data_IF_177358938384
#
_entry.id   IF_177358938384
#
_cell.length_a   1.000
_cell.length_b   1.000
_cell.length_c   1.000
_cell.angle_alpha   90.00
_cell.angle_beta   90.00
_cell.angle_gamma   90.00
#
_symmetry.space_group_name_H-M   'P 1'
#
loop_
_entity.id
_entity.type
_entity.pdbx_description
1 polymer ?
#
# COMPACT_ATOMS: atom_id res chain seq x y z
N UNK A 1 -50.90 3.32 -22.74
CA UNK A 1 -49.85 4.38 -23.52
C UNK A 1 -48.92 5.18 -22.60
N UNK A 2 -47.48 4.56 -23.03
CA UNK A 2 -46.00 5.31 -22.35
C UNK A 2 -46.17 6.87 -23.31
N UNK A 3 -46.06 7.75 -22.13
CA UNK A 3 -45.74 9.39 -22.76
C UNK A 3 -44.26 9.39 -23.01
N UNK A 4 -43.91 9.97 -23.69
CA UNK A 4 -42.47 10.52 -23.75
C UNK A 4 -42.42 11.46 -22.91
N UNK A 5 -41.05 11.13 -21.94
CA UNK A 5 -40.87 12.31 -21.15
C UNK A 5 -40.42 13.49 -21.32
N UNK A 6 -40.32 13.40 -22.82
CA UNK A 6 -39.38 14.99 -23.30
C UNK A 6 -37.47 14.33 -23.56
N UNK A 7 -37.09 15.43 -24.18
CA UNK A 7 -35.41 15.49 -24.26
C UNK A 7 -34.72 15.70 -22.64
N UNK A 8 -33.86 14.69 -22.07
CA UNK A 8 -33.55 15.16 -20.65
C UNK A 8 -32.74 16.82 -20.08
N UNK A 9 -33.12 17.42 -19.86
CA UNK A 9 -33.19 18.54 -19.11
C UNK A 9 -31.86 18.98 -18.48
N UNK A 10 -31.27 18.11 -17.84
CA UNK A 10 -29.91 17.93 -17.59
C UNK A 10 -29.08 16.52 -17.58
N UNK A 11 -27.88 16.36 -18.16
CA UNK A 11 -27.21 15.47 -18.25
C UNK A 11 -26.24 14.82 -17.28
N UNK A 12 -26.62 15.89 -15.87
CA UNK A 12 -25.70 15.85 -14.60
C UNK A 12 -26.05 14.63 -14.15
N UNK A 13 -26.92 14.00 -13.91
CA UNK A 13 -27.63 12.89 -13.26
C UNK A 13 -26.91 11.60 -13.76
N UNK A 14 -26.38 11.41 -14.73
CA UNK A 14 -25.35 10.69 -15.27
C UNK A 14 -24.35 10.36 -14.74
N UNK A 15 -23.69 11.17 -13.73
CA UNK A 15 -22.72 10.93 -13.48
C UNK A 15 -22.41 10.72 -12.14
N UNK A 16 -22.21 9.38 -11.55
CA UNK A 16 -21.71 9.26 -10.16
C UNK A 16 -20.19 9.78 -10.13
N UNK A 17 -19.92 10.59 -9.58
CA UNK A 17 -18.79 11.59 -9.15
C UNK A 17 -18.49 11.25 -7.61
N UNK A 18 -17.43 9.95 -7.40
CA UNK A 18 -16.77 9.74 -5.77
C UNK A 18 -15.58 10.60 -6.08
N UNK A 19 -15.89 11.89 -5.76
CA UNK A 19 -14.92 12.75 -5.54
C UNK A 19 -14.03 12.22 -3.97
N UNK A 20 -13.06 11.80 -3.87
CA UNK A 20 -11.85 11.67 -2.22
C UNK A 20 -10.96 13.27 -2.69
N UNK A 21 -11.33 13.71 -1.42
CA UNK A 21 -10.37 14.66 -1.08
C UNK A 21 -8.83 14.12 -0.64
N UNK A 22 -7.77 14.40 -1.14
CA UNK A 22 -6.82 13.95 -1.22
C UNK A 22 -6.29 15.21 -0.50
N UNK A 23 -6.09 15.63 1.18
CA UNK A 23 -5.07 16.67 1.05
C UNK A 23 -3.81 15.95 0.90
N UNK A 24 -2.84 16.21 0.23
CA UNK A 24 -1.75 15.92 -0.42
C UNK A 24 -0.67 15.69 0.81
N UNK A 25 -1.04 15.41 1.95
CA UNK A 25 -0.14 14.84 2.65
C UNK A 25 0.95 14.22 2.35
N UNK A 26 2.38 14.77 2.11
CA UNK A 26 3.29 13.88 1.90
C UNK A 26 3.72 12.45 2.57
N UNK A 27 3.55 11.01 1.79
CA UNK A 27 3.84 10.22 2.74
C UNK A 27 5.17 9.98 3.12
N UNK A 28 5.30 9.77 4.54
CA UNK A 28 6.75 9.93 5.17
C UNK A 28 7.20 7.87 4.77
N UNK A 29 8.23 7.66 3.93
CA UNK A 29 8.63 6.50 3.53
C UNK A 29 9.88 6.29 4.69
N UNK A 30 10.17 5.04 4.97
CA UNK A 30 10.77 4.77 5.65
C UNK A 30 11.21 3.34 5.00
N UNK A 31 12.90 4.08 3.87
CA UNK A 31 13.46 3.04 3.00
C UNK A 31 14.44 1.99 3.51
N UNK A 32 14.82 1.12 3.99
CA UNK A 32 15.53 0.37 4.42
C UNK A 32 15.85 -0.67 3.48
N UNK A 33 17.30 -0.45 3.60
CA UNK A 33 18.50 -1.55 2.07
C UNK A 33 19.44 -2.18 2.58
N UNK A 34 19.53 -3.21 2.15
CA UNK A 34 20.31 -4.18 3.01
C UNK A 34 21.44 -3.98 2.43
N UNK A 35 21.74 -3.90 1.34
CA UNK A 35 23.11 -3.66 0.23
C UNK A 35 22.74 -2.81 -1.08
N UNK A 36 24.24 -2.93 -1.58
CA UNK A 36 24.53 -1.35 -2.42
C UNK A 36 24.03 -1.89 -3.86
N UNK A 37 22.89 -1.98 -4.52
CA UNK A 37 22.37 -2.45 -5.75
C UNK A 37 22.03 -1.47 -6.57
N UNK A 38 22.02 -1.17 -8.14
CA UNK A 38 21.19 -0.56 -8.97
C UNK A 38 19.72 -0.05 -8.74
N UNK A 39 18.85 -1.22 -8.39
CA UNK A 39 17.86 -0.71 -7.95
C UNK A 39 17.65 0.15 -6.74
N UNK A 40 17.99 -0.26 -5.74
CA UNK A 40 17.89 1.08 -4.17
C UNK A 40 18.65 2.41 -4.60
N UNK A 41 19.65 2.64 -5.20
CA UNK A 41 20.55 3.61 -5.73
C UNK A 41 18.83 4.08 -6.65
N UNK A 42 18.12 4.21 -7.24
CA UNK A 42 17.34 4.22 -8.34
C UNK A 42 16.06 5.34 -7.49
N UNK A 43 15.46 3.59 -6.68
CA UNK A 43 14.30 4.24 -5.98
C UNK A 43 14.73 5.04 -4.73
N UNK A 44 15.50 5.15 -4.14
CA UNK A 44 15.81 6.28 -3.38
C UNK A 44 16.30 7.85 -4.50
N UNK A 45 17.08 7.80 -5.38
CA UNK A 45 16.67 9.09 -6.12
C UNK A 45 15.19 9.01 -6.85
N UNK A 46 14.59 8.37 -6.79
CA UNK A 46 13.18 8.59 -7.25
C UNK A 46 12.36 9.21 -5.95
N UNK A 47 12.04 8.68 -4.99
CA UNK A 47 11.83 9.21 -3.93
C UNK A 47 11.83 10.46 -3.66
N UNK A 48 13.33 10.44 -3.48
CA UNK A 48 13.96 12.43 -2.91
C UNK A 48 13.67 13.20 -4.39
N UNK A 49 12.78 13.05 -5.72
CA UNK A 49 12.79 13.40 -6.51
C UNK A 49 10.99 13.82 -6.40
N UNK A 50 10.03 12.93 -5.86
CA UNK A 50 8.99 12.88 -5.70
C UNK A 50 8.25 13.87 -4.78
N UNK A 51 7.69 15.32 -5.00
CA UNK A 51 6.72 16.00 -4.33
C UNK A 51 5.97 15.58 -3.58
N UNK A 52 5.63 14.36 -3.15
CA UNK A 52 4.39 13.36 -2.60
C UNK A 52 5.34 12.22 -1.46
N UNK A 53 6.51 11.94 -1.59
CA UNK A 53 7.21 11.39 -0.76
C UNK A 53 8.54 11.73 0.54
N UNK A 54 7.94 11.81 1.48
CA UNK A 54 9.19 12.68 2.79
C UNK A 54 9.98 11.16 2.67
N UNK A 55 11.61 10.91 2.08
CA UNK A 55 11.91 10.00 2.37
C UNK A 55 13.05 10.04 3.51
N UNK A 56 13.29 8.92 4.43
CA UNK A 56 13.95 8.43 5.24
C UNK A 56 14.44 7.22 5.00
N UNK A 57 16.26 7.23 4.46
CA UNK A 57 16.60 6.64 4.05
C UNK A 57 17.84 5.65 5.00
N UNK A 58 18.04 4.26 4.82
CA UNK A 58 19.06 3.59 6.02
C UNK A 58 19.49 2.92 5.10
N UNK A 59 20.49 2.39 4.78
CA UNK A 59 21.19 1.10 4.05
C UNK A 59 22.31 0.63 5.32
N UNK A 60 21.85 -0.50 5.17
CA UNK A 60 22.33 -1.38 6.28
C UNK A 60 23.97 -1.51 6.29
N UNK A 61 24.46 -1.49 4.99
CA UNK A 61 25.79 -2.41 4.37
C UNK A 61 26.72 -1.25 4.52
N UNK A 62 26.08 -0.12 4.88
CA UNK A 62 26.58 1.49 5.31
C UNK A 62 28.00 1.19 5.91
N UNK A 63 28.93 2.32 6.04
CA UNK A 63 29.75 2.36 7.75
C UNK A 63 29.10 3.70 8.46
N UNK A 64 29.48 3.40 9.89
CA UNK A 64 28.88 4.08 10.93
C UNK A 64 29.15 5.56 10.85
N UNK A 65 29.91 5.90 9.96
CA UNK A 65 29.62 7.67 9.68
C UNK A 65 29.54 8.07 8.10
N UNK A 66 28.67 7.31 7.98
CA UNK A 66 27.64 7.31 6.31
C UNK A 66 26.60 8.42 6.85
N UNK A 67 26.03 9.49 5.63
CA UNK A 67 25.44 10.11 6.16
C UNK A 67 23.90 9.64 5.12
N UNK A 68 23.15 9.12 5.63
CA UNK A 68 22.14 8.04 5.07
C UNK A 68 21.31 9.59 4.16
N UNK A 69 21.00 9.76 2.69
CA UNK A 69 20.09 11.05 2.41
C UNK A 69 18.43 10.69 2.26
N UNK A 70 18.28 11.57 2.74
CA UNK A 70 16.80 11.47 2.60
C UNK A 70 16.42 13.17 3.20
N UNK A 71 14.95 13.75 2.92
CA UNK A 71 14.12 14.82 3.47
C UNK A 71 13.99 14.29 5.18
N UNK A 72 13.79 13.72 5.20
CA UNK A 72 13.96 12.65 7.12
C UNK A 72 15.09 12.10 7.52
N UNK A 73 16.33 13.07 7.62
CA UNK A 73 17.86 12.38 8.03
C UNK A 73 17.49 11.66 9.28
N UNK A 74 17.70 10.09 9.02
CA UNK A 74 17.97 9.52 10.42
C UNK A 74 19.47 8.85 10.81
N UNK A 75 20.00 8.74 12.09
CA UNK A 75 20.94 8.23 12.80
C UNK A 75 20.84 6.73 12.85
N UNK A 76 19.78 6.48 13.22
CA UNK A 76 19.27 5.30 13.80
C UNK A 76 18.08 4.58 13.34
N UNK A 77 17.60 3.43 13.23
CA UNK A 77 16.56 2.99 12.90
C UNK A 77 15.44 2.83 14.18
N UNK A 78 14.00 3.60 13.92
CA UNK A 78 13.02 3.41 14.80
C UNK A 78 13.37 2.99 16.05
N UNK A 79 12.96 3.07 17.70
CA UNK A 79 13.11 2.37 18.46
C UNK A 79 12.01 2.32 19.35
N UNK A 80 10.85 3.36 19.05
CA UNK A 80 9.73 2.77 19.81
C UNK A 80 8.70 2.94 18.64
N UNK A 81 7.24 2.47 19.03
CA UNK A 81 5.71 2.70 18.48
C UNK A 81 5.97 3.81 17.55
N UNK A 82 6.25 5.29 18.64
CA UNK A 82 5.91 6.59 18.15
C UNK A 82 6.30 6.56 17.12
N UNK A 83 7.84 6.71 17.09
CA UNK A 83 8.82 6.63 15.77
C UNK A 83 8.24 6.23 14.83
N UNK A 84 8.01 5.35 14.63
CA UNK A 84 7.87 3.84 13.91
C UNK A 84 6.29 4.42 13.30
N UNK A 85 5.62 5.00 13.98
CA UNK A 85 4.22 6.05 13.59
C UNK A 85 4.62 7.26 12.71
N UNK A 86 5.24 7.46 13.01
CA UNK A 86 5.82 8.82 12.51
C UNK A 86 5.97 8.14 10.62
N UNK A 87 6.04 6.76 10.21
CA UNK A 87 6.03 6.84 8.82
C UNK A 87 4.11 6.22 8.28
N UNK A 88 4.24 6.76 7.08
CA UNK A 88 2.71 6.17 6.63
C UNK A 88 3.38 4.24 5.41
N UNK A 89 4.76 4.72 5.08
CA UNK A 89 4.98 3.05 4.34
C UNK A 89 6.39 2.90 5.08
N UNK A 90 6.99 1.39 4.96
CA UNK A 90 7.94 0.90 5.43
C UNK A 90 8.54 0.44 3.96
N UNK A 91 9.63 -0.07 3.38
CA UNK A 91 10.40 -0.09 2.64
C UNK A 91 11.21 -0.91 2.76
N UNK A 92 11.10 -2.30 2.85
CA UNK A 92 12.16 -3.23 3.10
C UNK A 92 13.10 -3.93 1.42
N UNK A 93 14.04 -3.33 1.30
CA UNK A 93 14.85 -4.01 -0.10
C UNK A 93 16.06 -5.26 0.86
N UNK A 94 16.20 -6.63 0.73
CA UNK A 94 16.94 -7.40 1.20
C UNK A 94 17.27 -7.31 2.24
N UNK A 95 16.69 -6.71 3.36
CA UNK A 95 17.21 -6.42 4.76
C UNK A 95 18.11 -7.91 5.12
N UNK A 96 18.71 -7.46 6.21
CA UNK A 96 19.72 -8.02 7.22
C UNK A 96 18.94 -8.51 8.65
N UNK A 97 18.24 -8.67 9.35
CA UNK A 97 17.26 -8.40 10.29
C UNK A 97 18.11 -8.58 11.39
N UNK A 98 19.17 -9.19 11.53
CA UNK A 98 20.26 -9.57 12.75
C UNK A 98 21.21 -7.86 12.89
N UNK A 99 21.03 -6.81 12.04
CA UNK A 99 21.34 -5.58 12.55
C UNK A 99 20.26 -4.74 12.67
N UNK A 100 18.92 -4.85 12.87
CA UNK A 100 17.81 -4.53 13.48
C UNK A 100 18.02 -4.00 14.98
N UNK A 101 17.32 -3.03 15.93
CA UNK A 101 16.73 -2.52 16.92
C UNK A 101 16.01 -3.89 17.20
N UNK A 102 16.47 -4.76 18.78
CA UNK A 102 15.94 -6.02 19.28
C UNK A 102 14.58 -5.68 19.24
N UNK A 103 13.91 -4.92 18.82
CA UNK A 103 12.09 -4.52 19.31
C UNK A 103 11.61 -4.39 17.88
N UNK A 104 12.56 -3.93 16.84
CA UNK A 104 11.79 -3.51 15.51
C UNK A 104 11.42 -4.35 14.46
N UNK A 105 11.41 -5.75 14.80
CA UNK A 105 10.13 -7.09 14.35
C UNK A 105 8.84 -6.32 14.69
N UNK A 106 8.97 -6.39 16.08
CA UNK A 106 7.68 -6.10 16.81
C UNK A 106 6.78 -5.14 16.55
N UNK A 107 7.52 -3.51 16.39
CA UNK A 107 7.16 -2.24 15.77
C UNK A 107 6.75 -2.68 14.58
N UNK A 108 7.74 -3.05 13.37
CA UNK A 108 7.12 -3.44 12.11
C UNK A 108 5.87 -4.14 12.11
N UNK A 109 5.61 -5.03 13.02
CA UNK A 109 4.23 -6.44 13.33
C UNK A 109 3.27 -4.85 14.13
N UNK A 110 3.59 -4.67 15.01
CA UNK A 110 2.41 -3.62 15.22
C UNK A 110 2.42 -2.30 14.37
N UNK A 111 2.87 -1.59 13.83
CA UNK A 111 2.87 -1.03 12.76
C UNK A 111 1.74 -1.37 11.62
N UNK A 112 2.26 -2.05 11.39
CA UNK A 112 1.22 -2.78 10.02
C UNK A 112 -0.25 -3.33 10.84
N UNK A 113 -0.02 -4.09 11.58
CA UNK A 113 -0.98 -4.42 11.67
C UNK A 113 -2.42 -3.88 12.70
N UNK A 114 -1.91 -2.73 13.29
CA UNK A 114 -2.62 -2.00 14.17
C UNK A 114 -2.55 -0.54 14.43
N UNK A 115 -1.19 0.43 12.99
CA UNK A 115 -1.16 1.31 12.91
C UNK A 115 -1.63 1.77 11.53
N UNK A 116 -2.35 0.90 11.14
CA UNK A 116 -2.66 0.87 9.37
C UNK A 116 -1.23 1.18 8.21
N UNK A 117 -0.43 0.72 8.68
CA UNK A 117 1.31 1.51 7.80
C UNK A 117 1.42 0.15 7.08
N UNK A 118 1.87 0.65 5.57
CA UNK A 118 2.26 -0.36 4.70
C UNK A 118 3.56 -0.79 4.67
N UNK A 119 3.75 -1.61 4.26
CA UNK A 119 4.95 -2.97 4.24
C UNK A 119 5.15 -3.18 2.75
N UNK A 120 6.27 -2.69 2.24
CA UNK A 120 6.66 -3.52 0.78
C UNK A 120 8.00 -4.20 1.00
N UNK A 121 7.73 -5.30 0.39
CA UNK A 121 9.10 -6.32 0.47
C UNK A 121 9.33 -6.64 -0.43
N UNK A 122 11.09 -6.38 -0.71
CA UNK A 122 11.79 -6.18 -2.40
C UNK A 122 12.89 -7.11 -2.15
N UNK A 123 12.33 -8.88 -2.44
CA UNK A 123 13.48 -9.78 -2.39
C UNK A 123 14.53 -9.47 -2.86
N UNK A 124 16.02 -9.71 -2.44
CA UNK A 124 17.15 -9.64 -3.42
C UNK A 124 18.06 -11.26 -3.30
N UNK A 125 18.80 -10.88 -3.15
CA UNK A 125 19.75 -12.08 -3.87
C UNK A 125 20.71 -12.08 -2.37
N UNK A 126 20.90 -11.25 -1.49
CA UNK A 126 21.99 -11.77 -0.59
C UNK A 126 21.11 -12.02 1.10
N UNK A 127 20.50 -11.87 0.69
CA UNK A 127 19.45 -12.07 2.61
C UNK A 127 18.11 -12.68 2.53
N UNK A 128 17.61 -12.51 1.46
CA UNK A 128 16.15 -13.01 1.13
C UNK A 128 15.86 -14.33 1.76
N UNK A 129 16.79 -15.25 0.63
CA UNK A 129 16.69 -16.66 1.04
C UNK A 129 17.15 -17.79 2.22
N UNK A 130 18.29 -16.87 2.87
CA UNK A 130 18.72 -17.20 4.18
C UNK A 130 17.41 -16.93 5.16
N UNK A 131 16.58 -15.88 5.19
CA UNK A 131 16.02 -15.47 6.28
C UNK A 131 14.44 -16.35 6.05
N UNK A 132 14.44 -16.66 4.93
CA UNK A 132 12.96 -17.53 4.44
C UNK A 132 13.25 -19.01 4.48
N UNK A 133 14.45 -19.26 4.65
CA UNK A 133 15.13 -20.68 5.27
C UNK A 133 14.80 -20.89 6.63
N UNK A 134 14.83 -19.88 7.34
CA UNK A 134 14.67 -19.78 9.06
C UNK A 134 13.55 -19.14 9.25
N UNK A 135 12.74 -19.57 8.41
CA UNK A 135 11.22 -19.12 8.96
C UNK A 135 10.65 -19.10 10.86
N UNK A 136 11.08 -20.09 11.05
CA UNK A 136 10.44 -21.23 12.10
C UNK A 136 11.62 -20.38 13.33
N UNK A 137 12.39 -19.30 13.18
CA UNK A 137 13.28 -18.47 14.54
C UNK A 137 11.93 -17.75 14.39
N UNK A 138 11.65 -17.47 16.10
CA UNK A 138 10.44 -16.37 16.47
C UNK A 138 10.99 -15.00 16.28
N UNK A 139 11.91 -14.59 15.77
CA UNK A 139 12.73 -13.23 15.80
C UNK A 139 12.67 -12.96 14.33
N UNK A 140 12.62 -14.20 13.65
CA UNK A 140 11.61 -13.87 12.11
C UNK A 140 9.86 -13.80 11.60
N UNK A 141 9.34 -13.95 12.54
CA UNK A 141 8.23 -14.00 12.72
C UNK A 141 7.39 -12.77 11.70
N UNK A 142 7.41 -11.75 11.86
CA UNK A 142 7.27 -10.37 10.82
C UNK A 142 7.19 -10.99 9.45
N UNK A 143 8.20 -12.13 8.90
CA UNK A 143 7.56 -12.64 7.84
C UNK A 143 6.80 -13.00 7.58
N UNK A 144 5.55 -12.96 8.58
CA UNK A 144 3.84 -14.06 8.77
C UNK A 144 3.10 -12.52 8.13
N UNK A 145 3.92 -11.28 7.73
CA UNK A 145 2.72 -9.81 7.67
C UNK A 145 2.71 -10.55 5.93
N UNK A 146 3.98 -11.03 5.47
CA UNK A 146 4.07 -10.96 3.84
C UNK A 146 3.02 -11.79 2.85
N UNK A 147 2.74 -11.51 1.93
CA UNK A 147 1.65 -12.22 1.10
C UNK A 147 1.86 -13.44 0.37
N UNK A 148 2.65 -13.86 1.14
CA UNK A 148 3.61 -14.98 0.07
C UNK A 148 4.08 -16.14 1.57
N UNK A 149 4.48 -17.50 1.13
CA UNK A 149 4.71 -18.11 1.75
C UNK A 149 6.17 -19.10 0.90
N UNK A 150 7.43 -19.38 1.59
CA UNK A 150 8.02 -20.58 0.90
C UNK A 150 8.49 -21.50 2.02
N UNK A 151 8.00 -22.86 1.40
CA UNK A 151 8.81 -23.71 2.46
C UNK A 151 9.90 -24.37 2.32
N UNK A 152 10.47 -24.49 3.19
CA UNK A 152 12.06 -25.05 3.02
C UNK A 152 12.12 -26.07 2.70
N UNK A 153 13.41 -26.14 1.88
CA UNK A 153 13.83 -27.56 1.29
C UNK A 153 13.42 -27.51 -0.39
N UNK A 154 12.08 -27.07 -0.76
CA UNK A 154 11.52 -26.49 -2.25
C UNK A 154 12.71 -26.27 -2.97
N UNK A 155 13.85 -26.44 -3.03
CA UNK A 155 15.37 -25.87 -3.51
C UNK A 155 14.54 -26.26 -5.23
N UNK A 156 13.92 -25.09 -5.94
CA UNK A 156 14.29 -25.15 -7.49
C UNK A 156 15.87 -24.91 -7.16
N UNK A 157 16.72 -25.69 -7.82
CA UNK A 157 18.00 -25.86 -7.71
C UNK A 157 18.30 -24.32 -8.22
N UNK A 158 19.44 -23.88 -7.74
CA UNK A 158 19.93 -22.56 -8.24
C UNK A 158 20.15 -23.10 -10.14
N UNK A 159 20.31 -24.16 -10.31
CA UNK A 159 20.38 -23.91 -11.87
C UNK A 159 19.55 -23.80 -12.33
N UNK A 160 17.97 -23.69 -11.69
CA UNK A 160 16.63 -22.96 -12.52
C UNK A 160 17.05 -21.10 -12.61
N UNK A 161 17.55 -20.65 -10.84
CA UNK A 161 17.59 -19.58 -11.21
C UNK A 161 18.52 -19.02 -12.13
N UNK A 162 19.84 -19.64 -12.39
CA UNK A 162 20.76 -19.56 -13.34
C UNK A 162 20.53 -20.01 -14.68
N UNK A 163 19.76 -20.54 -14.99
CA UNK A 163 18.75 -20.78 -16.19
C UNK A 163 17.72 -19.52 -16.76
N UNK A 164 17.14 -18.88 -15.77
CA UNK A 164 16.35 -17.48 -16.20
C UNK A 164 17.21 -16.92 -16.09
N UNK A 165 18.33 -16.93 -16.06
CA UNK A 165 19.37 -15.79 -15.86
C UNK A 165 19.86 -15.73 -17.44
N UNK A 166 19.98 -16.19 -18.16
CA UNK A 166 20.60 -16.18 -20.07
C UNK A 166 19.44 -15.81 -20.51
N UNK A 167 18.00 -15.27 -20.18
CA UNK A 167 17.25 -14.64 -21.17
C UNK A 167 16.35 -14.11 -20.51
N UNK A 168 16.02 -12.97 -20.73
CA UNK A 168 14.87 -11.76 -20.17
C UNK A 168 13.61 -12.42 -19.52
N UNK A 169 12.63 -13.22 -18.98
CA UNK A 169 11.58 -12.86 -19.10
C UNK A 169 11.02 -11.97 -18.47
N UNK A 170 9.72 -12.06 -18.91
CA UNK A 170 8.70 -10.87 -18.98
C UNK A 170 7.41 -10.97 -17.46
N UNK A 171 6.82 -10.28 -17.13
CA UNK A 171 5.94 -9.95 -15.92
C UNK A 171 4.97 -10.66 -16.85
N UNK A 172 4.25 -11.33 -16.32
CA UNK A 172 2.76 -11.63 -16.67
C UNK A 172 2.07 -11.36 -15.29
N UNK A 173 1.31 -10.04 -16.29
CA UNK A 173 0.13 -9.68 -15.10
C UNK A 173 -1.31 -10.29 -15.29
N UNK A 174 -1.29 -10.47 -13.61
CA UNK A 174 -2.78 -11.22 -13.58
C UNK A 174 -3.80 -10.49 -13.62
N UNK A 175 -5.27 -10.84 -13.98
CA UNK A 175 -6.59 -10.02 -14.20
C UNK A 175 -6.43 -9.33 -12.97
N UNK A 176 -6.48 -9.68 -11.92
CA UNK A 176 -6.12 -8.65 -10.23
C UNK A 176 -5.33 -7.84 -10.71
N UNK A 177 -3.99 -8.12 -11.61
CA UNK A 177 -2.90 -6.89 -11.23
C UNK A 177 -3.81 -6.12 -12.37
N UNK A 178 -3.75 -6.01 -13.40
CA UNK A 178 -4.25 -5.41 -14.02
C UNK A 178 -5.00 -4.57 -13.97
N UNK A 179 -6.43 -4.65 -13.04
CA UNK A 179 -6.73 -4.13 -11.76
C UNK A 179 -6.48 -2.91 -11.01
N UNK A 180 -5.58 -2.96 -10.76
CA UNK A 180 -4.84 -2.95 -9.45
C UNK A 180 -4.15 -1.40 -10.10
N UNK A 181 -4.26 -0.33 -9.25
CA UNK A 181 -2.72 0.97 -9.87
C UNK A 181 -2.16 1.16 -9.74
N UNK A 182 -1.01 0.34 -9.44
CA UNK A 182 0.39 -0.26 -9.42
C UNK A 182 0.60 -0.36 -10.89
N UNK A 183 -0.08 -1.04 -11.43
CA UNK A 183 0.12 -1.21 -13.21
C UNK A 183 -0.64 -0.54 -14.13
N UNK A 184 -1.07 1.17 -13.52
CA UNK A 184 -1.92 1.69 -13.99
C UNK A 184 -1.15 2.93 -14.98
N UNK A 185 -0.55 2.57 -16.00
CA UNK A 185 0.72 3.31 -16.56
C UNK A 185 -0.32 4.26 -17.44
N UNK A 186 -1.23 4.00 -17.89
CA UNK A 186 -2.33 4.76 -19.18
C UNK A 186 -3.65 4.64 -18.42
N UNK A 187 -4.48 5.61 -18.82
CA UNK A 187 -5.82 5.74 -18.43
C UNK A 187 -6.58 5.01 -20.00
N UNK A 188 -6.21 4.71 -21.11
CA UNK A 188 -6.39 3.97 -22.01
C UNK A 188 -6.18 2.61 -21.60
N UNK A 189 -7.18 1.46 -21.61
CA UNK A 189 -6.49 -0.10 -21.53
C UNK A 189 -5.92 -0.25 -22.73
N UNK A 190 -6.19 -0.22 -23.64
CA UNK A 190 -5.35 -1.00 -24.43
C UNK A 190 -3.62 -1.03 -25.05
N UNK A 191 -3.54 0.73 -24.70
CA UNK A 191 -2.23 1.58 -24.51
C UNK A 191 -1.48 0.81 -23.35
N UNK A 192 -2.37 0.88 -22.06
CA UNK A 192 -1.83 0.19 -20.65
C UNK A 192 -1.06 -1.24 -20.78
N UNK A 193 -2.09 -2.13 -21.63
CA UNK A 193 -1.77 -3.62 -22.08
C UNK A 193 -0.45 -3.34 -22.79
N UNK A 194 -0.65 -2.71 -23.71
CA UNK A 194 1.16 -2.57 -24.61
C UNK A 194 1.82 -2.18 -24.37
N UNK A 195 1.91 -1.27 -23.03
CA UNK A 195 2.80 -0.88 -22.35
C UNK A 195 3.49 -2.33 -21.19
N UNK A 196 2.36 -2.85 -20.58
CA UNK A 196 2.82 -3.72 -20.25
C UNK A 196 3.44 -4.97 -20.65
N UNK A 197 3.02 -5.07 -21.73
CA UNK A 197 3.84 -6.12 -22.80
C UNK A 197 5.33 -5.46 -23.30
N UNK A 198 5.56 -4.53 -23.21
CA UNK A 198 6.96 -4.15 -23.61
C UNK A 198 7.97 -3.68 -22.62
N UNK A 199 7.70 -4.01 -21.12
CA UNK A 199 8.33 -3.62 -20.39
C UNK A 199 9.29 -4.45 -20.25
N UNK A 200 10.90 -3.94 -20.33
CA UNK A 200 11.81 -4.90 -20.13
C UNK A 200 12.54 -5.97 -19.24
N UNK A 201 12.37 -7.01 -19.43
CA UNK A 201 12.52 -8.32 -18.90
C UNK A 201 13.23 -8.01 -17.88
N UNK A 202 13.20 -9.18 -17.05
CA UNK A 202 14.34 -9.48 -15.78
C UNK A 202 15.10 -10.36 -15.90
N UNK A 203 15.93 -10.27 -15.28
CA UNK A 203 17.04 -11.34 -15.18
C UNK A 203 16.85 -12.90 -14.27
N UNK A 204 16.66 -12.45 -13.09
CA UNK A 204 16.50 -12.75 -11.45
C UNK A 204 15.20 -12.75 -10.67
N UNK A 205 14.61 -13.89 -10.01
CA UNK A 205 13.25 -13.11 -9.11
C UNK A 205 13.71 -14.70 -8.21
N UNK A 206 13.19 -14.01 -7.33
CA UNK A 206 13.29 -14.92 -5.70
C UNK A 206 11.96 -15.99 -6.15
N UNK A 207 11.77 -17.67 -5.58
CA UNK A 207 11.30 -18.15 -6.13
C UNK A 207 9.91 -18.66 -4.42
N UNK A 208 9.18 -18.15 -4.51
CA UNK A 208 8.14 -18.38 -3.68
C UNK A 208 7.11 -19.55 -4.01
N UNK A 209 6.83 -20.58 -2.74
CA UNK A 209 6.08 -21.20 -3.20
C UNK A 209 4.96 -21.30 -3.18
N UNK A 210 3.68 -20.55 -3.06
CA UNK A 210 2.44 -19.90 -2.82
C UNK A 210 2.06 -18.41 -2.75
N UNK A 211 0.93 -17.91 -3.00
CA UNK A 211 0.47 -16.76 -2.37
C UNK A 211 -0.02 -17.48 -0.78
N UNK A 212 -0.06 -16.47 0.19
CA UNK A 212 -1.13 -16.96 1.15
C UNK A 212 -2.51 -16.88 0.72
N UNK A 213 -3.10 -17.59 1.22
CA UNK A 213 -4.83 -17.54 1.69
C UNK A 213 -5.24 -16.20 1.83
N UNK A 214 -5.56 -15.48 0.64
CA UNK A 214 -6.22 -14.42 1.07
C UNK A 214 -5.23 -13.13 0.25
N UNK A 215 -4.36 -13.78 -0.14
CA UNK A 215 -3.39 -12.73 -0.48
C UNK A 215 -3.93 -12.48 -2.10
N UNK A 216 -4.12 -11.47 -2.85
CA UNK A 216 -4.34 -10.95 -4.51
C UNK A 216 -2.31 -11.20 -4.80
N UNK A 217 -2.47 -12.17 -5.92
CA UNK A 217 -1.50 -12.14 -7.01
C UNK A 217 -1.86 -10.92 -8.06
N UNK A 218 -0.64 -10.43 -8.21
CA UNK A 218 -0.73 -9.42 -9.02
C UNK A 218 -0.32 -9.44 -10.55
N UNK A 219 1.18 -10.42 -10.21
CA UNK A 219 1.63 -10.76 -11.23
C UNK A 219 2.56 -12.37 -10.91
N UNK A 220 2.59 -12.84 -12.22
CA UNK A 220 3.15 -14.24 -12.34
C UNK A 220 4.72 -14.18 -13.35
N UNK A 221 5.27 -15.08 -12.90
CA UNK A 221 6.64 -15.26 -14.15
C UNK A 221 5.75 -16.01 -15.28
N UNK A 222 6.48 -14.94 -16.36
CA UNK A 222 5.70 -15.49 -17.79
C UNK A 222 6.31 -16.77 -18.44
N UNK A 223 7.29 -17.14 -18.04
CA UNK A 223 8.10 -18.55 -18.52
C UNK A 223 7.54 -20.08 -18.33
N UNK A 224 6.40 -20.34 -19.10
CA UNK A 224 5.77 -22.04 -18.79
C UNK A 224 6.60 -22.44 -17.79
N UNK A 225 7.78 -22.54 -18.10
CA UNK A 225 8.42 -23.37 -17.23
C UNK A 225 8.85 -23.24 -15.71
N UNK A 226 8.09 -21.87 -15.01
CA UNK A 226 8.50 -21.05 -13.78
C UNK A 226 6.80 -21.33 -13.03
N UNK A 227 6.66 -22.78 -13.29
CA UNK A 227 5.20 -23.07 -12.42
C UNK A 227 5.48 -24.64 -11.48
N UNK A 228 4.98 -24.29 -10.38
CA UNK A 228 4.98 -25.25 -9.31
C UNK A 228 3.65 -26.14 -9.38
N UNK A 229 3.28 -26.63 -8.50
CA UNK A 229 2.21 -27.83 -7.92
C UNK A 229 0.56 -26.94 -8.14
N UNK A 230 1.31 -25.16 -7.29
CA UNK A 230 0.19 -24.16 -7.04
C UNK A 230 0.02 -23.25 -8.55
N UNK A 231 0.81 -23.19 -9.40
CA UNK A 231 0.77 -22.88 -10.38
C UNK A 231 1.81 -21.88 -11.55
N UNK A 232 1.89 -20.70 -11.92
CA UNK A 232 3.00 -20.02 -12.34
C UNK A 232 3.34 -19.46 -11.28
N UNK A 233 4.74 -19.58 -11.08
CA UNK A 233 5.75 -18.13 -9.93
C UNK A 233 5.37 -17.38 -9.72
N UNK A 234 4.58 -17.10 -8.06
CA UNK A 234 4.26 -15.45 -8.30
C UNK A 234 5.47 -14.11 -7.70
N UNK A 235 5.44 -13.48 -8.60
CA UNK A 235 6.27 -12.36 -8.58
C UNK A 235 5.89 -11.37 -7.72
N UNK A 236 4.21 -10.71 -8.13
CA UNK A 236 3.84 -9.52 -7.04
C UNK A 236 2.90 -9.90 -6.51
N UNK A 237 2.72 -9.74 -5.20
CA UNK A 237 1.40 -10.44 -4.13
C UNK A 237 1.01 -9.24 -2.93
N UNK A 238 -0.17 -8.88 -3.28
CA UNK A 238 -0.51 -7.91 -2.11
C UNK A 238 -1.37 -8.50 -0.79
N UNK A 239 -1.60 -7.96 0.08
CA UNK A 239 -2.73 -8.23 1.33
C UNK A 239 -2.86 -7.66 2.26
N UNK A 240 -4.08 -7.67 2.52
CA UNK A 240 -4.78 -6.62 3.78
C UNK A 240 -3.87 -7.05 5.09
N UNK A 241 -3.15 -6.56 6.14
CA UNK A 241 -2.48 -7.32 7.04
C UNK A 241 -3.72 -6.73 8.43
N UNK A 242 -4.73 -6.79 8.91
CA UNK A 242 -5.01 -5.77 10.05
C UNK A 242 -5.40 -4.26 9.30
N UNK A 243 -5.41 -2.92 9.77
CA UNK A 243 -5.52 -2.28 8.88
C UNK A 243 -4.58 -1.40 7.91
N UNK A 244 -3.46 -2.06 7.41
CA UNK A 244 -2.52 -2.12 7.18
C UNK A 244 -2.23 -3.09 5.91
N UNK A 245 -1.35 -2.48 4.85
CA UNK A 245 -0.94 -3.70 3.40
C UNK A 245 0.20 -3.65 3.50
N UNK A 246 0.14 -5.15 2.95
CA UNK A 246 1.71 -5.73 3.07
C UNK A 246 1.63 -5.91 1.35
N UNK A 247 2.74 -5.56 0.47
CA UNK A 247 3.35 -6.07 -0.96
C UNK A 247 4.70 -6.45 -0.90
N UNK A 248 4.36 -7.81 -1.44
CA UNK A 248 5.83 -8.30 -1.80
C UNK A 248 6.07 -8.60 -3.41
N UNK A 249 7.49 -7.76 -3.54
CA UNK A 249 8.08 -7.78 -5.23
C UNK A 249 9.50 -8.81 -4.85
N UNK A 250 9.18 -10.07 -5.74
CA UNK A 250 10.05 -11.06 -5.89
C UNK A 250 11.23 -10.62 -7.28
N UNK A 251 11.33 -9.68 -6.98
CA UNK A 251 12.64 -9.53 -8.11
C UNK A 251 12.83 -8.09 -8.49
N UNK A 252 13.84 -7.89 -8.63
CA UNK A 252 14.62 -6.21 -8.73
C UNK A 252 14.82 -6.31 -10.44
N UNK A 253 15.59 -5.17 -10.17
CA UNK A 253 16.03 -4.61 -11.78
C UNK A 253 14.90 -3.65 -12.51
N UNK A 254 13.52 -3.58 -11.64
CA UNK A 254 12.84 -2.22 -12.50
C UNK A 254 13.25 -1.05 -12.86
N UNK A 255 14.54 -0.56 -12.67
CA UNK A 255 15.25 0.61 -13.19
C UNK A 255 15.35 0.77 -14.51
N UNK A 256 15.21 -0.80 -14.87
CA UNK A 256 15.52 -0.64 -16.33
C UNK A 256 14.62 -0.08 -17.31
N UNK A 257 13.08 -0.32 -16.09
CA UNK A 257 11.93 0.03 -17.24
C UNK A 257 12.03 1.89 -17.50
N UNK A 258 13.40 2.27 -16.76
CA UNK A 258 13.62 4.06 -17.01
C UNK A 258 13.97 3.49 -18.25
N UNK A 259 14.55 3.25 -18.80
CA UNK A 259 14.95 3.35 -20.16
C UNK A 259 14.04 3.52 -21.54
N UNK A 260 12.95 3.32 -21.35
CA UNK A 260 11.98 3.18 -21.92
C UNK A 260 11.09 4.44 -21.80
N UNK A 261 10.41 5.10 -20.53
CA UNK A 261 10.23 5.76 -19.89
C UNK A 261 10.47 6.04 -18.39
N UNK A 262 11.03 7.38 -18.11
CA UNK A 262 10.86 7.90 -16.41
C UNK A 262 9.57 7.47 -16.01
N UNK A 263 8.91 7.63 -16.18
CA UNK A 263 7.15 7.57 -15.38
C UNK A 263 7.02 6.27 -15.42
N UNK A 264 7.58 5.02 -16.22
CA UNK A 264 7.23 3.66 -15.89
C UNK A 264 8.21 2.73 -14.53
N UNK A 265 9.18 3.71 -14.38
CA UNK A 265 9.58 3.50 -13.09
C UNK A 265 9.35 4.24 -11.88
N UNK A 266 9.12 5.63 -12.24
CA UNK A 266 8.51 6.45 -11.16
C UNK A 266 7.17 6.87 -10.86
N UNK A 267 6.91 6.08 -12.07
CA UNK A 267 4.98 6.21 -11.49
C UNK A 267 4.93 4.72 -10.77
N UNK A 268 5.46 3.63 -11.08
CA UNK A 268 5.32 2.29 -10.88
C UNK A 268 5.47 2.59 -9.21
N UNK A 269 6.83 2.90 -8.56
CA UNK A 269 6.96 3.02 -7.58
C UNK A 269 6.13 4.09 -6.86
N UNK A 270 5.83 5.18 -6.87
CA UNK A 270 4.73 6.19 -6.82
C UNK A 270 3.45 5.51 -6.30
N UNK A 271 3.27 4.74 -7.39
CA UNK A 271 1.96 3.84 -7.27
C UNK A 271 2.08 2.97 -5.96
N UNK A 272 2.89 2.34 -6.05
CA UNK A 272 3.57 0.86 -5.01
C UNK A 272 3.38 1.62 -3.09
N UNK A 273 3.78 2.69 -3.30
CA UNK A 273 4.03 3.68 -2.19
C UNK A 273 2.95 4.11 -2.01
N UNK A 274 2.19 4.62 -2.76
CA UNK A 274 0.47 5.29 -2.50
C UNK A 274 -0.52 4.32 -2.26
N UNK A 275 -0.18 2.74 -2.84
CA UNK A 275 -0.71 1.53 -2.11
C UNK A 275 -0.83 1.61 -1.20
N UNK A 276 0.26 1.07 -0.82
CA UNK A 276 0.65 0.73 0.69
C UNK A 276 0.51 1.86 1.73
N UNK A 277 1.30 3.02 1.45
CA UNK A 277 0.98 3.83 2.75
C UNK A 277 -0.26 4.50 2.84
N UNK A 278 -1.23 4.87 1.66
CA UNK A 278 -1.99 5.77 1.74
C UNK A 278 -3.25 5.14 2.86
N UNK A 279 -3.45 4.10 3.12
CA UNK A 279 -4.44 3.46 4.46
C UNK A 279 -4.27 4.34 5.46
N UNK A 280 -2.82 5.03 6.00
CA UNK A 280 -2.76 5.21 7.10
C UNK A 280 -3.71 6.51 6.96
N UNK A 281 -2.70 7.19 6.17
CA UNK A 281 -3.09 8.91 5.78
C UNK A 281 -5.24 8.79 5.51
N UNK A 282 -5.38 8.46 5.21
CA UNK A 282 -6.61 8.53 5.16
C UNK A 282 -7.13 8.01 6.22
N UNK A 283 -6.66 8.10 7.43
CA UNK A 283 -7.15 7.56 9.02
C UNK A 283 -7.36 6.07 8.78
N UNK A 284 -6.35 5.30 9.21
CA UNK A 284 -6.14 4.17 8.78
C UNK A 284 -7.53 3.08 9.64
N UNK A 285 -8.04 2.11 9.00
CA UNK A 285 -9.42 1.68 9.46
C UNK A 285 -9.80 1.93 10.36
N UNK A 286 -10.66 3.10 10.79
CA UNK A 286 -11.17 3.00 11.83
C UNK A 286 -12.13 1.81 12.17
N UNK A 287 -12.06 1.65 13.74
CA UNK A 287 -12.18 0.04 13.60
C UNK A 287 -14.19 0.16 13.66
N UNK A 288 -14.91 1.56 12.91
CA UNK A 288 -15.97 1.76 12.53
C UNK A 288 -16.18 2.07 11.35
N UNK A 289 -17.43 1.86 10.75
CA UNK A 289 -17.87 2.44 8.97
C UNK A 289 -18.89 3.87 9.21
N UNK A 290 -18.37 4.22 8.40
CA UNK A 290 -19.16 5.80 8.27
C UNK A 290 -20.61 5.50 7.43
N UNK A 291 -21.12 6.39 7.85
CA UNK A 291 -22.77 6.14 6.67
C UNK A 291 -23.35 7.23 7.05
N UNK A 292 -24.47 7.66 5.82
CA UNK A 292 -25.66 8.57 5.95
C UNK A 292 -26.81 7.83 5.85
N UNK A 293 -27.81 8.03 5.94
CA UNK A 293 -29.52 7.68 5.91
C UNK A 293 -29.83 7.75 4.64
N UNK A 294 -29.46 9.06 3.97
CA UNK A 294 -30.03 9.46 2.61
C UNK A 294 -29.04 9.30 1.36
N UNK A 295 -29.03 9.22 -0.12
CA UNK A 295 -28.41 8.92 -1.15
C UNK A 295 -27.77 11.38 -1.26
N UNK A 296 -28.69 11.39 -0.94
CA UNK A 296 -28.49 13.35 -1.19
C UNK A 296 -29.03 13.62 -0.34
N UNK A 297 -28.78 15.28 0.17
CA UNK A 297 -29.70 15.98 0.80
C UNK A 297 -29.97 17.48 0.19
N UNK A 298 -30.99 18.03 0.44
CA UNK A 298 -31.36 19.00 -0.15
C UNK A 298 -31.08 20.80 0.80
N UNK A 299 -29.96 21.35 -0.20
CA UNK A 299 -29.79 22.59 0.18
C UNK A 299 -30.41 23.03 1.44
N UNK A 300 -30.43 23.86 2.75
CA UNK A 300 -31.16 24.31 3.95
C UNK A 300 -31.66 23.00 4.71
N UNK A 301 -31.42 21.84 4.76
CA UNK A 301 -31.56 20.73 5.15
C UNK A 301 -30.16 20.68 6.56
N UNK A 302 -30.41 18.73 6.72
CA UNK A 302 -29.69 18.92 8.20
C UNK A 302 -29.06 18.06 7.69
N UNK A 303 -27.90 17.00 7.60
CA UNK A 303 -27.55 15.43 6.98
C UNK A 303 -26.87 15.13 8.16
N UNK A 304 -26.67 13.78 8.60
CA UNK A 304 -26.83 12.73 9.60
C UNK A 304 -26.11 12.54 8.86
N UNK A 305 -24.64 12.09 10.10
CA UNK A 305 -23.32 11.22 9.65
C UNK A 305 -23.52 9.86 10.78
N UNK A 306 -23.11 8.87 10.79
CA UNK A 306 -23.77 7.40 11.18
C UNK A 306 -21.96 7.12 11.28
N UNK A 307 -21.63 6.64 12.38
CA UNK A 307 -20.35 5.90 12.99
C UNK A 307 -20.63 4.48 13.21
N UNK A 308 -20.09 3.33 12.92
CA UNK A 308 -20.60 2.00 13.14
C UNK A 308 -19.15 1.09 13.76
N UNK A 309 -18.92 0.54 14.17
CA UNK A 309 -17.73 0.10 14.95
C UNK A 309 -18.51 -1.44 14.53
N UNK A 310 -17.50 -2.01 13.83
CA UNK A 310 -17.94 -3.59 12.85
C UNK A 310 -17.97 -4.65 14.16
N UNK A 311 -16.92 -3.95 15.20
CA UNK A 311 -16.68 -5.36 15.89
C UNK A 311 -16.85 -4.68 17.80
N UNK A 312 -17.66 -4.33 18.16
CA UNK A 312 -18.11 -3.70 19.68
C UNK A 312 -16.00 -3.64 20.66
N UNK A 313 -16.19 -5.10 20.19
CA UNK A 313 -14.68 -4.98 21.23
C UNK A 313 -13.40 -4.67 21.15
N UNK A 314 -13.37 -3.77 20.08
CA UNK A 314 -12.42 -2.47 19.40
C UNK A 314 -12.81 -1.27 19.84
N UNK A 315 -13.71 -0.99 20.76
CA UNK A 315 -14.59 -0.10 21.03
C UNK A 315 -13.57 0.45 22.26
N UNK A 316 -13.12 1.31 22.63
CA UNK A 316 -11.87 1.34 23.67
C UNK A 316 -13.04 2.00 25.13
N UNK A 317 -12.51 1.34 26.64
CA UNK A 317 -13.90 1.49 27.03
C UNK A 317 -13.98 3.06 27.92
N UNK A 318 -15.42 3.44 27.74
CA UNK A 318 -15.27 4.34 28.27
C UNK A 318 -15.54 6.31 27.31
N UNK A 319 -15.41 5.46 26.01
CA UNK A 319 -15.59 6.25 24.59
C UNK A 319 -16.86 6.51 24.62
N UNK A 320 -16.71 8.41 24.50
CA UNK A 320 -18.19 9.31 24.62
C UNK A 320 -18.30 9.66 23.46
N UNK A 321 -17.09 9.90 22.88
CA UNK A 321 -17.41 10.90 21.90
C UNK A 321 -16.43 10.36 20.54
N UNK A 322 -17.01 10.74 19.08
CA UNK A 322 -15.59 11.02 18.64
C UNK A 322 -16.11 12.35 17.93
N UNK A 323 -14.79 12.56 17.22
CA UNK A 323 -14.26 13.88 16.55
C UNK A 323 -14.28 13.61 15.21
N UNK A 324 -14.06 14.73 14.43
CA UNK A 324 -14.53 15.52 12.96
C UNK A 324 -14.72 16.52 12.52
N UNK A 325 -14.62 16.21 11.00
CA UNK A 325 -14.95 17.84 10.30
C UNK A 325 -15.95 17.70 8.91
N UNK A 326 -16.45 18.51 8.68
CA UNK A 326 -17.31 18.35 7.43
C UNK A 326 -16.28 19.42 6.72
N UNK A 327 -16.17 19.63 5.76
CA UNK A 327 -15.84 19.92 4.17
C UNK A 327 -16.61 20.74 3.32
N UNK A 328 -16.47 20.98 2.67
CA UNK A 328 -17.33 21.15 1.00
C UNK A 328 -16.31 22.40 0.43
N UNK A 329 -15.65 22.15 -0.36
CA UNK A 329 -15.07 22.60 -1.46
C UNK A 329 -13.50 22.98 -0.89
N UNK A 330 -13.01 24.51 -1.15
CA UNK A 330 -12.28 25.02 -0.48
C UNK A 330 -12.43 25.97 1.00
N UNK A 331 -14.15 25.60 1.29
CA UNK A 331 -14.50 26.26 2.67
C UNK A 331 -13.96 25.71 3.89
N UNK A 332 -14.23 26.60 5.05
CA UNK A 332 -13.16 26.26 6.14
C UNK A 332 -14.08 25.01 6.70
N UNK A 333 -13.58 23.89 7.41
CA UNK A 333 -13.81 22.69 8.10
C UNK A 333 -14.68 22.99 8.95
N UNK A 334 -16.03 22.75 8.58
CA UNK A 334 -17.11 22.70 10.24
C UNK A 334 -16.72 21.13 10.83
N UNK A 335 -16.40 21.76 12.20
CA UNK A 335 -16.17 20.72 13.56
C UNK A 335 -17.16 20.40 13.42
N UNK A 336 -17.06 18.53 14.17
CA UNK A 336 -18.10 17.51 14.33
C UNK A 336 -17.50 17.00 15.36
N UNK A 337 -19.00 16.51 16.40
CA UNK A 337 -18.83 15.64 17.70
C UNK A 337 -19.58 14.73 17.32
N UNK A 338 -19.67 13.09 17.53
CA UNK A 338 -20.52 12.39 17.24
C UNK A 338 -20.62 11.76 18.90
N UNK A 339 -22.10 12.04 18.89
CA UNK A 339 -22.18 11.17 20.53
C UNK A 339 -22.91 9.87 20.16
N UNK A 340 -22.79 8.68 21.73
CA UNK A 340 -23.35 7.75 21.11
C UNK A 340 -24.76 7.72 20.96
N UNK A 341 -24.96 6.73 19.67
CA UNK A 341 -26.51 7.01 19.20
C UNK A 341 -27.47 5.43 19.87
N UNK A 342 -28.33 4.67 18.87
CA UNK A 342 -29.25 3.99 19.53
C UNK A 342 -29.10 2.51 20.03
N UNK A 343 -27.91 2.50 19.41
CA UNK A 343 -27.23 1.02 19.21
C UNK A 343 -26.24 0.95 19.66
N UNK A 344 -25.63 0.02 20.36
CA UNK A 344 -23.89 -0.30 20.79
C UNK A 344 -22.70 -0.52 19.85
N UNK A 345 -22.00 0.42 20.14
CA UNK A 345 -20.81 0.90 18.66
C UNK A 345 -21.37 1.46 17.98
N UNK A 346 -22.50 2.55 18.09
CA UNK A 346 -22.77 3.54 16.83
C UNK A 346 -22.68 4.94 17.87
N UNK A 347 -22.56 5.42 17.05
CA UNK A 347 -21.65 7.34 17.18
C UNK A 347 -22.96 8.17 15.99
N UNK A 348 -23.49 9.32 16.50
CA UNK A 348 -24.12 10.15 15.44
C UNK A 348 -23.99 11.38 15.71
N UNK A 349 -23.92 12.09 14.56
CA UNK A 349 -24.08 13.74 14.60
C UNK A 349 -25.02 14.50 13.60
N UNK A 350 -25.41 15.50 13.57
CA UNK A 350 -25.87 16.49 12.58
C UNK A 350 -25.11 17.69 12.47
N UNK A 351 -25.27 17.99 10.85
CA UNK A 351 -24.91 19.27 10.45
C UNK A 351 -25.59 19.68 8.98
N UNK A 352 -25.44 21.49 9.35
CA UNK A 352 -26.17 22.01 8.15
C UNK A 352 -26.51 21.84 7.05
N UNK A 353 -26.85 20.93 6.01
CA UNK A 353 -26.05 21.56 4.42
C UNK A 353 -26.64 22.73 4.00
N UNK A 354 -25.93 24.10 4.10
CA UNK A 354 -26.36 25.10 3.81
C UNK A 354 -25.86 25.95 2.17
N UNK A 355 -25.19 24.73 1.36
CA UNK A 355 -25.63 25.17 -0.01
C UNK A 355 -25.21 23.81 -0.74
N UNK A 356 -25.67 23.37 -2.04
CA UNK A 356 -25.33 22.63 -2.94
C UNK A 356 -24.48 22.22 -3.27
N UNK A 357 -23.27 20.88 -3.49
CA UNK A 357 -22.07 20.13 -4.17
C UNK A 357 -21.77 19.03 -3.05
N UNK A 358 -20.79 18.36 -3.13
CA UNK A 358 -20.05 17.66 -2.49
C UNK A 358 -19.20 18.10 -1.02
N UNK A 359 -20.25 17.50 0.10
CA UNK A 359 -19.86 17.19 1.26
C UNK A 359 -18.60 16.19 1.60
N UNK A 360 -17.72 16.26 2.33
CA UNK A 360 -16.28 15.53 2.37
C UNK A 360 -16.57 15.49 4.24
N UNK A 361 -16.66 14.14 4.47
CA UNK A 361 -16.94 13.87 5.82
C UNK A 361 -15.31 13.30 6.95
N UNK A 362 -14.70 13.64 7.62
CA UNK A 362 -13.90 12.76 8.40
C UNK A 362 -13.71 12.77 9.73
N UNK A 363 -13.77 11.48 10.14
CA UNK A 363 -14.02 11.48 11.94
C UNK A 363 -12.99 10.56 12.27
N UNK A 364 -12.47 10.84 13.51
CA UNK A 364 -11.19 10.12 13.92
C UNK A 364 -11.37 9.59 15.45
#
# INVERSE_FOLDING_TARGET
KIVDAGPEISQDDNLASAEVRVIRQRLNVLFIAGSTFPEVQFLRNTFLRDRQINLSSWLMAADKTYEHPGDLPIRRLPVTQEEMNDYDCVILYDPDPTQWPINFPELLTNFVTKAGGGLVYIAGEMQTAQMFDRQSDPSLSWLNLLPVIREPGLFRSQVQIRLSARSPWKLDVTDPGFQDPIFTFSTDRQANEQILDNLPGMFWHFPVTKAKPGATVLAVHADPRMRNEYGQEVLIASQRVGPGWSIFIGFDSTYRWRYLDEQFFDGFWARVVDRAGRSKQLGGNYPFRLSTPQASYQPGGQAKIIARFLDESQMEPGLQRLYGDVERGDDQPIPLTLTPGNKAGEFSTTFPVTQPGTYFVRVW
#
